data_IF_895061560851
#
_entry.id   IF_895061560851
#
_cell.length_a   1.000
_cell.length_b   1.000
_cell.length_c   1.000
_cell.angle_alpha   90.00
_cell.angle_beta   90.00
_cell.angle_gamma   90.00
#
_symmetry.space_group_name_H-M   'P 1'
#
loop_
_entity.id
_entity.type
_entity.pdbx_description
1 polymer ?
#
# COMPACT_ATOMS: atom_id res chain seq x y z
N UNK A 1 -8.86 24.90 -18.30
CA UNK A 1 -7.21 25.40 -18.63
C UNK A 1 -6.70 25.10 -19.82
N UNK A 2 -6.23 25.42 -20.73
CA UNK A 2 -5.10 25.15 -21.72
C UNK A 2 -3.84 24.96 -21.04
N UNK A 3 -3.59 23.94 -20.60
CA UNK A 3 -2.38 23.57 -20.45
C UNK A 3 -1.40 24.15 -21.14
N UNK A 4 -0.51 24.72 -20.80
CA UNK A 4 0.59 25.38 -21.68
C UNK A 4 1.73 23.91 -21.60
N UNK A 5 1.63 24.39 -23.61
CA UNK A 5 2.88 23.30 -23.89
C UNK A 5 4.04 22.95 -23.42
N UNK A 6 4.71 23.92 -22.35
CA UNK A 6 6.05 24.07 -22.00
C UNK A 6 5.98 23.20 -20.42
N UNK A 7 4.54 22.55 -20.44
CA UNK A 7 4.58 22.43 -18.32
C UNK A 7 4.63 20.80 -18.64
N UNK A 8 4.52 19.79 -19.42
CA UNK A 8 4.21 18.43 -19.62
C UNK A 8 5.89 17.97 -20.36
N UNK A 9 5.84 17.16 -19.08
CA UNK A 9 7.32 16.02 -19.63
C UNK A 9 7.09 15.35 -20.98
N UNK A 10 7.92 15.48 -21.94
CA UNK A 10 7.44 14.38 -23.21
C UNK A 10 8.47 13.62 -23.50
N UNK A 11 8.27 12.15 -23.19
CA UNK A 11 9.19 10.64 -23.08
C UNK A 11 9.06 10.19 -24.20
N UNK A 12 10.25 9.91 -24.99
CA UNK A 12 10.09 8.66 -25.47
C UNK A 12 10.92 7.68 -25.00
N UNK A 13 10.09 6.51 -25.91
CA UNK A 13 10.40 5.45 -25.38
C UNK A 13 10.43 4.89 -26.89
N UNK A 14 11.18 3.51 -26.88
CA UNK A 14 11.12 2.68 -28.04
C UNK A 14 9.78 2.17 -28.37
N UNK A 15 9.42 1.47 -27.30
CA UNK A 15 7.99 0.30 -27.11
C UNK A 15 7.16 0.50 -26.26
N UNK A 16 6.23 0.91 -26.45
CA UNK A 16 5.24 1.08 -25.76
C UNK A 16 3.95 0.07 -25.12
N UNK A 17 4.43 -0.76 -23.82
CA UNK A 17 4.06 -2.28 -23.61
C UNK A 17 2.80 -1.89 -22.01
N UNK A 18 2.16 -2.87 -21.24
CA UNK A 18 1.91 -2.57 -20.19
C UNK A 18 3.19 -2.32 -19.22
N UNK A 19 3.88 -3.06 -18.90
CA UNK A 19 5.06 -2.70 -17.80
C UNK A 19 5.79 -1.16 -17.87
N UNK A 20 6.16 -0.59 -18.91
CA UNK A 20 6.42 0.63 -19.44
C UNK A 20 5.48 1.49 -19.18
N UNK A 21 4.40 1.40 -19.41
CA UNK A 21 2.76 2.35 -19.48
C UNK A 21 2.77 2.41 -17.50
N UNK A 22 2.53 0.96 -16.96
CA UNK A 22 2.41 1.01 -15.09
C UNK A 22 4.09 1.54 -14.61
N UNK A 23 4.88 1.38 -15.03
CA UNK A 23 5.93 2.02 -14.68
C UNK A 23 5.88 4.09 -14.32
N UNK A 24 5.42 4.61 -15.71
CA UNK A 24 5.45 5.88 -15.65
C UNK A 24 4.60 6.04 -15.30
N UNK A 25 3.33 5.64 -14.98
CA UNK A 25 2.23 5.90 -14.64
C UNK A 25 2.28 6.26 -13.01
N UNK A 26 3.33 4.58 -12.33
CA UNK A 26 3.59 4.87 -10.73
C UNK A 26 4.75 5.81 -11.04
N UNK A 27 5.45 6.37 -11.53
CA UNK A 27 6.34 7.31 -11.21
C UNK A 27 5.97 9.11 -11.33
N UNK A 28 5.19 9.00 -12.40
CA UNK A 28 4.78 10.61 -13.01
C UNK A 28 3.13 10.83 -12.02
N UNK A 29 2.64 9.73 -11.57
CA UNK A 29 0.90 9.78 -11.41
C UNK A 29 1.23 9.54 -9.83
N UNK A 30 2.01 8.83 -9.34
CA UNK A 30 2.25 8.44 -7.89
C UNK A 30 2.81 9.09 -6.85
N UNK A 31 4.37 8.68 -7.25
CA UNK A 31 4.99 9.02 -6.29
C UNK A 31 5.48 10.42 -7.12
N UNK A 32 5.84 10.91 -8.03
CA UNK A 32 6.00 12.42 -8.32
C UNK A 32 5.07 12.97 -9.40
N UNK A 33 4.04 13.52 -9.04
CA UNK A 33 2.47 13.94 -9.77
C UNK A 33 2.89 14.93 -10.22
N UNK A 34 3.42 14.95 -11.87
CA UNK A 34 3.84 15.81 -12.95
C UNK A 34 2.45 15.28 -14.46
N UNK A 35 2.32 16.31 -15.12
CA UNK A 35 2.16 16.10 -16.46
C UNK A 35 2.86 15.23 -17.27
N UNK A 36 2.63 14.21 -17.88
CA UNK A 36 3.84 13.74 -18.87
C UNK A 36 3.08 13.31 -20.14
N UNK A 37 3.66 13.14 -21.28
CA UNK A 37 3.28 12.07 -22.22
C UNK A 37 4.69 11.13 -22.84
N UNK A 38 4.06 9.85 -23.22
CA UNK A 38 5.14 8.56 -23.61
C UNK A 38 4.63 9.45 -25.05
N UNK A 39 5.62 9.08 -26.02
CA UNK A 39 5.86 9.18 -27.22
C UNK A 39 7.00 8.09 -28.13
N UNK A 40 6.42 7.44 -28.89
CA UNK A 40 7.50 6.59 -30.16
C UNK A 40 7.81 7.52 -30.96
N UNK A 41 7.39 8.67 -31.44
CA UNK A 41 7.90 9.49 -32.75
C UNK A 41 9.32 9.77 -32.03
N UNK A 42 10.14 9.63 -32.66
CA UNK A 42 11.57 10.50 -32.14
C UNK A 42 12.00 12.07 -32.42
N UNK A 43 11.41 12.37 -33.79
CA UNK A 43 11.23 13.08 -34.66
C UNK A 43 10.34 14.14 -33.85
N UNK A 44 8.72 14.07 -33.20
CA UNK A 44 8.09 14.42 -32.60
C UNK A 44 8.58 14.72 -31.56
N UNK A 45 9.73 14.26 -30.72
CA UNK A 45 10.31 13.99 -29.95
C UNK A 45 11.37 15.34 -29.13
N UNK A 46 12.46 15.16 -30.35
CA UNK A 46 13.25 15.89 -30.79
C UNK A 46 12.90 17.35 -31.16
N UNK A 47 11.84 17.75 -31.91
CA UNK A 47 11.56 19.01 -31.87
C UNK A 47 10.18 19.81 -31.05
N UNK A 48 10.29 18.34 -29.92
CA UNK A 48 9.74 19.44 -28.78
C UNK A 48 10.13 20.23 -27.92
N UNK A 49 9.89 21.41 -27.60
CA UNK A 49 10.67 22.51 -26.99
C UNK A 49 10.75 22.80 -25.48
N UNK A 50 9.69 21.77 -24.45
CA UNK A 50 9.56 21.66 -23.29
C UNK A 50 10.64 20.71 -22.83
N UNK A 51 10.84 20.49 -21.77
CA UNK A 51 11.04 19.41 -20.84
C UNK A 51 10.59 17.83 -21.22
N UNK A 52 12.21 17.28 -21.28
CA UNK A 52 11.86 15.72 -22.28
C UNK A 52 12.71 14.77 -22.07
N UNK A 53 12.53 13.53 -22.10
CA UNK A 53 13.39 12.85 -21.50
C UNK A 53 13.26 11.26 -22.45
N UNK A 54 14.69 10.38 -22.76
CA UNK A 54 14.42 9.43 -23.80
C UNK A 54 14.72 8.44 -22.94
N UNK A 55 14.15 7.21 -22.69
CA UNK A 55 14.13 5.95 -22.10
C UNK A 55 14.51 4.38 -23.15
N UNK A 56 15.36 4.66 -23.02
CA UNK A 56 15.89 2.97 -24.73
C UNK A 56 17.00 2.95 -24.14
N UNK A 57 17.34 1.26 -24.71
CA UNK A 57 17.98 0.42 -24.43
C UNK A 57 19.62 1.02 -25.20
N UNK A 58 19.35 1.81 -26.26
CA UNK A 58 20.58 2.14 -27.08
C UNK A 58 20.03 3.66 -27.07
N UNK A 59 21.63 4.67 -26.61
CA UNK A 59 21.66 5.78 -26.72
C UNK A 59 21.38 6.31 -28.39
N UNK A 60 20.50 7.27 -28.69
CA UNK A 60 20.51 7.52 -30.13
C UNK A 60 21.00 8.94 -29.63
N UNK A 61 21.82 8.97 -30.84
CA UNK A 61 23.36 10.17 -31.09
C UNK A 61 22.85 11.62 -30.25
N UNK A 62 21.28 12.07 -30.77
CA UNK A 62 21.27 13.28 -29.98
C UNK A 62 20.27 13.68 -28.91
N UNK A 63 19.36 12.29 -28.95
CA UNK A 63 18.43 12.22 -27.80
C UNK A 63 18.68 12.32 -26.09
N UNK A 64 19.44 12.84 -25.77
CA UNK A 64 19.87 13.95 -24.26
C UNK A 64 18.56 14.74 -23.84
N UNK A 65 18.24 14.19 -22.87
CA UNK A 65 18.52 13.84 -21.94
C UNK A 65 18.23 12.52 -21.94
N UNK A 66 18.66 11.45 -21.31
CA UNK A 66 18.88 9.90 -21.55
C UNK A 66 18.58 8.89 -20.29
N UNK A 67 17.78 8.14 -20.41
CA UNK A 67 17.66 7.33 -19.18
C UNK A 67 18.08 5.96 -19.80
N UNK A 68 19.03 5.20 -19.16
CA UNK A 68 19.40 3.64 -20.21
C UNK A 68 18.37 2.86 -19.68
N UNK A 69 18.11 1.61 -20.74
CA UNK A 69 17.32 0.83 -20.20
C UNK A 69 17.55 -0.19 -20.09
N UNK A 70 17.34 -1.35 -19.22
CA UNK A 70 17.64 -2.70 -19.29
C UNK A 70 16.33 -3.71 -19.88
N UNK A 71 16.61 -4.57 -19.75
CA UNK A 71 16.08 -5.74 -20.53
C UNK A 71 14.34 -5.82 -19.99
N UNK A 72 14.20 -5.66 -18.66
CA UNK A 72 13.44 -6.07 -17.51
C UNK A 72 11.53 -5.23 -18.31
N UNK A 73 11.82 -3.87 -18.88
CA UNK A 73 10.27 -3.79 -18.90
C UNK A 73 9.70 -4.09 -20.50
N UNK A 74 11.17 -4.64 -21.15
CA UNK A 74 10.80 -5.65 -22.21
C UNK A 74 10.29 -6.78 -22.39
N UNK A 75 10.71 -7.04 -21.45
CA UNK A 75 10.14 -8.70 -21.57
C UNK A 75 9.31 -8.87 -21.09
N UNK A 76 8.53 -10.39 -21.17
CA UNK A 76 7.56 -11.21 -20.82
C UNK A 76 7.66 -12.55 -19.88
N UNK A 77 6.44 -12.31 -19.23
CA UNK A 77 6.57 -13.32 -17.94
C UNK A 77 7.67 -12.87 -16.91
N UNK A 78 8.17 -14.09 -15.86
CA UNK A 78 8.37 -13.64 -14.65
C UNK A 78 9.34 -15.25 -14.46
N UNK A 79 10.71 -14.64 -14.31
CA UNK A 79 12.04 -15.29 -14.34
C UNK A 79 12.99 -14.49 -12.60
N UNK A 80 13.75 -15.66 -12.14
CA UNK A 80 14.88 -15.33 -11.13
C UNK A 80 15.97 -14.40 -11.91
N UNK A 81 16.22 -13.33 -11.17
CA UNK A 81 17.12 -12.30 -11.51
C UNK A 81 18.51 -12.13 -10.66
N UNK A 82 19.68 -12.10 -10.65
CA UNK A 82 20.91 -11.86 -10.18
C UNK A 82 20.69 -10.57 -10.11
N UNK A 83 20.49 -9.95 -8.79
CA UNK A 83 20.60 -8.04 -9.11
C UNK A 83 21.68 -8.04 -7.77
N UNK A 84 22.47 -7.34 -8.08
CA UNK A 84 23.68 -6.43 -7.04
C UNK A 84 23.40 -5.42 -6.80
N UNK A 85 23.38 -4.79 -5.85
CA UNK A 85 22.44 -3.81 -5.20
C UNK A 85 24.07 -2.97 -4.77
N UNK A 86 24.00 -1.58 -5.58
CA UNK A 86 25.16 -0.47 -5.05
C UNK A 86 24.94 0.97 -5.15
N UNK A 87 25.72 1.31 -4.42
CA UNK A 87 25.40 2.87 -3.66
C UNK A 87 25.70 3.78 -4.81
N UNK A 88 25.04 4.86 -4.93
CA UNK A 88 25.19 5.69 -6.03
C UNK A 88 24.65 7.37 -5.20
N UNK A 89 25.76 7.92 -5.34
CA UNK A 89 25.33 9.19 -5.08
C UNK A 89 24.74 8.94 -3.90
N UNK A 90 24.89 8.04 -2.25
CA UNK A 90 24.85 7.57 -1.13
C UNK A 90 22.98 6.89 -1.17
N UNK A 91 23.02 6.45 -1.94
CA UNK A 91 21.57 5.79 -1.95
C UNK A 91 21.51 4.54 -2.70
N UNK A 92 20.86 3.30 -1.92
CA UNK A 92 20.24 2.12 -2.93
C UNK A 92 20.09 2.40 -4.42
N UNK A 93 20.75 1.62 -5.23
CA UNK A 93 20.63 1.38 -6.39
C UNK A 93 20.55 -0.19 -7.36
N UNK A 94 19.81 -0.54 -8.29
CA UNK A 94 20.37 -1.87 -9.28
C UNK A 94 19.99 -1.61 -10.69
N UNK A 95 20.35 -2.63 -11.19
CA UNK A 95 20.18 -2.51 -12.25
C UNK A 95 21.01 -1.13 -13.49
N UNK A 96 22.02 -1.36 -13.20
CA UNK A 96 23.31 -0.92 -13.05
C UNK A 96 23.46 -1.03 -14.94
N UNK A 97 23.40 0.33 -15.96
CA UNK A 97 23.42 0.20 -17.04
C UNK A 97 24.84 1.04 -17.14
N UNK A 98 26.19 0.58 -17.34
CA UNK A 98 27.35 1.58 -18.07
C UNK A 98 27.31 2.34 -18.89
N UNK A 99 26.90 3.77 -18.65
CA UNK A 99 26.51 4.74 -19.65
C UNK A 99 27.10 5.90 -19.03
N UNK A 100 28.31 6.79 -19.24
CA UNK A 100 28.56 7.69 -19.11
C UNK A 100 27.76 9.25 -19.07
N UNK A 101 26.92 9.53 -20.32
CA UNK A 101 26.44 10.55 -20.52
C UNK A 101 24.69 10.07 -20.00
N UNK A 102 24.29 9.49 -19.59
CA UNK A 102 23.00 9.12 -19.10
C UNK A 102 22.38 9.88 -17.66
N UNK A 103 21.44 10.22 -17.16
CA UNK A 103 20.83 11.03 -16.37
C UNK A 103 21.02 10.09 -15.33
N UNK A 104 20.90 9.05 -15.28
CA UNK A 104 21.06 7.97 -14.04
C UNK A 104 21.83 7.25 -14.59
N UNK A 105 23.07 6.49 -13.94
CA UNK A 105 23.73 5.23 -14.55
C UNK A 105 23.19 3.81 -14.33
N UNK A 106 21.66 4.05 -14.38
CA UNK A 106 21.43 2.40 -13.83
C UNK A 106 19.68 2.97 -14.60
N UNK A 107 19.26 1.97 -14.76
CA UNK A 107 17.45 1.60 -15.21
C UNK A 107 16.55 2.26 -14.00
N UNK A 108 16.48 3.17 -13.71
CA UNK A 108 15.47 3.79 -12.80
C UNK A 108 14.13 3.17 -12.91
N UNK A 109 13.40 3.24 -14.23
CA UNK A 109 12.04 2.73 -14.67
C UNK A 109 12.02 1.48 -14.25
N UNK A 110 12.68 0.71 -14.70
CA UNK A 110 13.35 -1.00 -14.19
C UNK A 110 13.05 -1.40 -12.55
N UNK A 111 13.67 -0.83 -12.15
CA UNK A 111 14.16 -0.68 -10.38
C UNK A 111 12.77 -0.32 -9.72
N UNK A 112 12.07 0.40 -10.05
CA UNK A 112 11.04 1.33 -10.04
C UNK A 112 9.38 0.39 -9.91
N UNK A 113 9.40 -0.65 -11.53
CA UNK A 113 8.59 -1.51 -11.65
C UNK A 113 8.89 -3.06 -10.50
N UNK A 114 10.43 -3.12 -10.62
CA UNK A 114 10.37 -4.57 -9.52
C UNK A 114 9.84 -4.74 -8.52
N UNK A 115 9.96 -3.23 -7.77
CA UNK A 115 9.87 -2.88 -6.41
C UNK A 115 8.43 -3.14 -6.14
N UNK A 116 7.55 -1.83 -6.95
CA UNK A 116 6.74 -1.73 -6.77
C UNK A 116 5.71 -2.89 -7.18
N UNK A 117 5.94 -3.30 -8.34
CA UNK A 117 5.35 -4.73 -8.16
C UNK A 117 5.52 -6.04 -7.71
N UNK A 118 6.21 -6.08 -6.51
CA UNK A 118 6.41 -6.71 -5.08
C UNK A 118 7.16 -8.23 -6.56
N UNK A 119 7.99 -7.76 -7.72
CA UNK A 119 8.38 -8.99 -8.96
C UNK A 119 9.18 -10.09 -8.28
N UNK A 120 9.54 -9.88 -6.59
CA UNK A 120 10.49 -11.14 -5.98
C UNK A 120 9.25 -11.78 -5.23
N UNK A 121 8.00 -11.56 -5.39
CA UNK A 121 6.78 -12.67 -4.60
C UNK A 121 6.28 -13.38 -5.49
N UNK A 122 6.66 -13.10 -6.74
CA UNK A 122 5.68 -14.08 -7.50
C UNK A 122 6.94 -15.28 -7.61
N UNK A 123 8.20 -14.99 -7.44
CA UNK A 123 9.52 -15.92 -7.34
C UNK A 123 9.41 -17.09 -6.44
N UNK A 124 10.06 -18.20 -5.94
CA UNK A 124 10.08 -18.87 -5.10
C UNK A 124 10.68 -18.34 -3.95
N UNK A 125 10.34 -18.15 -2.42
CA UNK A 125 10.69 -17.73 -1.26
C UNK A 125 9.80 -18.64 -0.31
N UNK A 126 10.50 -18.41 0.80
CA UNK A 126 10.72 -19.22 2.09
C UNK A 126 9.48 -18.25 2.76
N UNK A 127 7.33 -18.48 3.15
CA UNK A 127 6.98 -17.56 3.54
C UNK A 127 6.93 -18.19 4.68
N UNK A 128 6.28 -16.87 6.06
CA UNK A 128 6.26 -17.21 7.06
C UNK A 128 5.22 -18.02 7.76
N UNK A 129 5.23 -18.25 8.95
CA UNK A 129 4.04 -19.25 9.64
C UNK A 129 2.59 -18.64 9.41
N UNK A 130 1.98 -17.80 8.59
CA UNK A 130 0.94 -17.60 8.02
C UNK A 130 0.60 -17.42 6.45
N UNK A 131 2.05 -17.83 5.87
CA UNK A 131 1.76 -18.42 4.16
C UNK A 131 2.16 -16.60 3.75
N UNK A 132 2.75 -15.72 4.22
CA UNK A 132 3.23 -14.22 4.09
C UNK A 132 4.58 -14.62 3.58
N UNK A 133 4.63 -13.41 2.53
CA UNK A 133 6.15 -13.14 2.18
C UNK A 133 7.12 -12.27 3.30
N UNK A 134 7.80 -12.85 4.10
CA UNK A 134 8.46 -11.78 5.44
C UNK A 134 9.75 -11.24 4.66
N UNK A 135 9.88 -9.45 5.41
CA UNK A 135 10.60 -8.67 5.40
C UNK A 135 12.07 -8.83 5.02
N UNK A 136 12.43 -9.85 5.26
CA UNK A 136 13.88 -10.86 5.70
C UNK A 136 14.24 -11.17 3.91
N UNK A 137 13.16 -11.74 3.77
CA UNK A 137 13.33 -12.32 2.31
C UNK A 137 13.68 -10.95 1.36
N UNK A 138 13.02 -10.12 1.28
CA UNK A 138 13.19 -9.25 0.16
C UNK A 138 14.72 -8.73 0.03
N UNK A 139 14.65 -8.32 -1.57
CA UNK A 139 15.72 -7.42 -1.94
C UNK A 139 16.68 -6.25 -0.80
N UNK A 140 15.09 -5.54 -0.23
CA UNK A 140 15.38 -3.90 0.23
C UNK A 140 15.99 -4.41 1.30
N UNK A 141 15.19 -5.14 2.10
CA UNK A 141 15.71 -5.48 3.86
C UNK A 141 17.00 -6.40 3.42
N UNK A 142 17.71 -7.21 2.89
CA UNK A 142 18.49 -7.77 2.75
C UNK A 142 20.31 -7.12 2.45
N UNK A 143 19.53 -5.84 1.83
CA UNK A 143 20.26 -5.04 1.05
C UNK A 143 20.34 -3.28 2.28
N UNK A 144 19.56 -3.53 2.94
CA UNK A 144 19.85 -2.50 3.75
C UNK A 144 19.12 -0.93 3.35
N UNK A 145 18.17 -1.04 3.06
CA UNK A 145 16.98 0.10 2.29
C UNK A 145 15.70 -0.04 2.81
N UNK A 146 15.39 -1.04 3.08
CA UNK A 146 14.07 -1.58 3.58
C UNK A 146 13.34 0.08 4.38
N UNK A 147 13.80 0.57 4.96
CA UNK A 147 13.15 1.59 5.48
C UNK A 147 13.10 3.12 4.63
N UNK A 148 13.95 3.15 3.43
CA UNK A 148 13.90 4.45 2.51
C UNK A 148 12.96 4.05 1.43
N UNK A 149 12.49 5.39 1.14
CA UNK A 149 11.63 5.72 0.08
C UNK A 149 12.15 5.62 -1.11
N UNK A 150 12.76 4.30 -1.59
CA UNK A 150 14.17 4.68 -2.64
C UNK A 150 13.79 4.88 -3.96
N UNK A 151 12.56 4.63 -4.39
CA UNK A 151 11.57 4.75 -5.74
C UNK A 151 11.53 6.04 -5.69
N UNK A 152 10.91 7.30 -4.42
CA UNK A 152 10.22 8.62 -4.41
C UNK A 152 11.93 8.98 -4.16
N UNK A 153 12.91 8.74 -3.37
CA UNK A 153 14.28 9.29 -3.73
C UNK A 153 14.89 9.76 -4.67
N UNK A 154 15.00 8.59 -5.89
CA UNK A 154 15.59 8.20 -6.69
C UNK A 154 14.45 9.25 -7.79
N UNK A 155 13.24 9.52 -7.99
CA UNK A 155 12.53 9.93 -8.89
C UNK A 155 12.81 11.58 -8.74
N UNK A 156 13.02 11.53 -7.52
CA UNK A 156 12.97 13.46 -6.64
C UNK A 156 14.54 14.14 -7.70
N UNK A 157 15.64 12.96 -7.32
CA UNK A 157 16.77 13.11 -8.19
C UNK A 157 16.63 13.53 -9.57
N UNK A 158 15.95 12.15 -10.18
CA UNK A 158 15.64 12.32 -11.41
C UNK A 158 14.77 13.80 -12.05
N UNK A 159 14.39 14.53 -11.37
CA UNK A 159 13.41 15.47 -11.72
C UNK A 159 13.98 17.30 -11.31
N UNK A 160 15.14 16.39 -10.32
CA UNK A 160 16.15 17.85 -10.23
C UNK A 160 17.31 18.23 -11.20
N UNK A 161 17.45 16.36 -11.78
CA UNK A 161 18.52 16.98 -12.75
C UNK A 161 17.93 17.16 -14.47
N UNK A 162 16.19 16.80 -14.13
CA UNK A 162 16.12 17.51 -15.71
C UNK A 162 15.54 18.86 -15.42
N UNK A 163 15.07 19.35 -14.03
CA UNK A 163 14.99 20.87 -14.08
C UNK A 163 16.10 21.69 -14.01
N UNK A 164 17.43 21.36 -13.85
CA UNK A 164 18.53 21.66 -14.28
C UNK A 164 19.00 21.97 -15.51
N UNK A 165 18.55 21.20 -16.01
CA UNK A 165 18.51 20.92 -18.25
C UNK A 165 17.44 22.15 -18.35
N UNK A 166 16.23 22.21 -17.67
CA UNK A 166 15.01 22.84 -18.40
C UNK A 166 14.66 23.80 -17.01
N UNK A 167 15.38 24.93 -16.22
CA UNK A 167 15.43 26.01 -15.50
C UNK A 167 13.73 26.71 -15.19
N UNK A 168 13.00 26.81 -16.42
CA UNK A 168 11.75 27.67 -16.88
C UNK A 168 10.63 26.51 -16.75
N UNK A 169 10.87 25.23 -15.99
CA UNK A 169 9.59 24.26 -16.35
C UNK A 169 9.28 24.13 -14.64
N UNK A 170 8.05 24.58 -14.62
CA UNK A 170 7.28 24.96 -13.43
C UNK A 170 7.20 23.76 -12.43
N UNK A 171 7.68 22.90 -12.38
CA UNK A 171 8.00 21.30 -11.19
C UNK A 171 7.98 21.61 -9.98
N UNK A 172 6.82 21.26 -8.60
CA UNK A 172 7.02 21.12 -7.84
C UNK A 172 7.13 19.90 -7.10
N UNK A 173 7.34 19.52 -5.70
CA UNK A 173 7.49 18.25 -5.39
C UNK A 173 6.12 18.17 -4.88
N UNK A 174 6.05 16.48 -4.75
CA UNK A 174 4.63 16.63 -3.69
C UNK A 174 4.57 16.91 -2.39
N UNK A 175 3.15 17.05 -1.59
CA UNK A 175 3.31 17.53 -0.57
C UNK A 175 2.90 15.69 0.08
N UNK A 176 3.59 16.50 1.45
CA UNK A 176 3.42 14.98 2.62
C UNK A 176 1.85 14.99 2.64
N UNK A 177 1.26 13.76 3.20
CA UNK A 177 0.26 13.36 3.05
C UNK A 177 0.30 12.11 4.36
N UNK A 178 -0.25 12.89 5.52
CA UNK A 178 -0.49 11.31 6.46
C UNK A 178 -2.19 11.24 6.26
N UNK A 179 -2.13 9.70 6.19
CA UNK A 179 -3.60 8.65 6.31
C UNK A 179 -3.17 8.15 7.78
N UNK A 180 -4.06 8.25 9.04
CA UNK A 180 -4.30 7.42 9.51
C UNK A 180 -5.36 5.80 9.30
N UNK A 181 -4.84 4.62 9.65
CA UNK A 181 -6.02 3.92 9.59
C UNK A 181 -6.04 3.33 10.80
N UNK A 182 -7.41 2.47 10.62
CA UNK A 182 -7.67 1.67 12.30
C UNK A 182 -8.16 0.79 11.97
N UNK A 183 -7.56 -0.69 12.36
CA UNK A 183 -8.24 -1.56 12.24
C UNK A 183 -8.88 -1.88 13.59
N UNK A 184 -9.89 -2.25 13.54
CA UNK A 184 -10.80 -2.56 14.45
C UNK A 184 -11.50 -4.28 14.67
N UNK A 185 -11.03 -4.68 15.34
CA UNK A 185 -10.83 -6.24 15.54
C UNK A 185 -11.87 -6.38 16.55
N UNK A 186 -11.80 -5.70 17.68
CA UNK A 186 -12.25 -6.11 18.91
C UNK A 186 -12.68 -4.11 19.57
N UNK A 187 -13.40 -3.49 19.36
CA UNK A 187 -14.38 -2.57 19.89
C UNK A 187 -14.79 -2.92 21.07
N UNK A 188 -14.79 -3.76 21.74
CA UNK A 188 -14.75 -3.99 23.40
C UNK A 188 -14.28 -4.87 24.47
N UNK A 189 -13.54 -4.87 25.04
CA UNK A 189 -12.56 -6.07 26.08
C UNK A 189 -13.26 -7.28 26.82
N UNK A 190 -14.97 -6.45 27.00
CA UNK A 190 -15.91 -7.08 27.87
C UNK A 190 -17.06 -6.89 27.45
N UNK A 191 -17.35 -5.32 27.20
CA UNK A 191 -19.10 -5.40 26.92
C UNK A 191 -19.30 -5.76 25.30
N UNK A 192 -20.35 -6.55 25.33
CA UNK A 192 -20.65 -6.66 23.82
C UNK A 192 -20.24 -8.10 23.67
N UNK A 193 -19.50 -8.72 23.91
CA UNK A 193 -19.01 -9.86 23.95
C UNK A 193 -20.18 -11.51 24.09
N UNK A 194 -19.39 -11.95 23.69
CA UNK A 194 -20.45 -13.68 24.09
C UNK A 194 -20.03 -13.57 25.55
N UNK A 195 -20.99 -14.24 26.36
CA UNK A 195 -21.37 -14.81 27.28
C UNK A 195 -19.71 -15.27 27.66
N UNK A 196 -20.08 -17.03 26.51
CA UNK A 196 -18.93 -17.50 27.25
C UNK A 196 -17.14 -17.58 26.84
N UNK A 197 -16.88 -17.03 26.55
CA UNK A 197 -15.51 -15.85 25.97
C UNK A 197 -15.69 -15.20 27.45
N UNK A 198 -16.41 -14.39 28.11
CA UNK A 198 -16.20 -14.05 29.42
C UNK A 198 -15.95 -15.29 30.78
N UNK A 199 -16.74 -16.25 30.48
CA UNK A 199 -16.60 -17.16 31.11
C UNK A 199 -15.06 -17.53 31.37
N UNK A 200 -14.76 -18.14 30.04
CA UNK A 200 -13.47 -18.52 29.83
C UNK A 200 -12.08 -17.65 29.81
N UNK A 201 -12.25 -16.14 29.92
CA UNK A 201 -11.32 -15.24 30.03
C UNK A 201 -11.18 -15.21 31.56
N UNK A 202 -12.25 -15.05 32.69
CA UNK A 202 -12.45 -15.76 33.97
C UNK A 202 -12.08 -16.98 34.08
N UNK A 203 -11.88 -17.73 34.03
CA UNK A 203 -11.51 -18.67 34.84
C UNK A 203 -9.96 -18.97 34.16
N UNK A 204 -9.64 -17.83 32.59
CA UNK A 204 -7.90 -18.28 32.67
C UNK A 204 -7.46 -17.36 33.71
N UNK A 205 -7.84 -16.27 33.72
CA UNK A 205 -7.52 -15.03 34.77
C UNK A 205 -7.30 -15.71 36.15
N UNK A 206 -8.32 -16.69 36.74
CA UNK A 206 -8.28 -17.21 37.98
C UNK A 206 -7.11 -18.35 38.21
N UNK A 207 -7.07 -18.99 37.50
CA UNK A 207 -5.97 -19.92 37.13
C UNK A 207 -4.10 -19.30 36.91
N UNK A 208 -4.48 -18.40 36.32
CA UNK A 208 -2.80 -17.96 36.65
C UNK A 208 -2.66 -16.55 37.32
N UNK A 209 -4.31 -16.43 38.53
CA UNK A 209 -3.92 -15.51 39.42
C UNK A 209 -3.41 -13.57 39.37
N UNK A 210 -4.04 -13.70 37.43
CA UNK A 210 -4.48 -12.42 37.40
C UNK A 210 -5.63 -11.87 37.85
N UNK A 211 -5.73 -11.17 39.16
CA UNK A 211 -6.41 -10.99 39.89
C UNK A 211 -6.84 -9.38 39.24
N UNK A 212 -5.88 -8.66 38.61
CA UNK A 212 -6.16 -7.20 37.84
C UNK A 212 -7.38 -7.42 36.90
N UNK A 213 -6.93 -8.34 35.94
CA UNK A 213 -7.72 -8.61 34.95
C UNK A 213 -9.56 -8.90 35.34
N UNK A 214 -9.87 -9.54 36.26
CA UNK A 214 -10.83 -10.20 37.03
C UNK A 214 -11.35 -9.02 37.83
N UNK A 215 -10.55 -8.20 38.47
CA UNK A 215 -11.19 -6.78 39.09
C UNK A 215 -11.92 -6.43 37.41
N UNK A 216 -10.88 -5.51 36.74
CA UNK A 216 -10.93 -4.47 35.96
C UNK A 216 -12.19 -5.25 35.09
N UNK A 217 -12.51 -6.40 34.78
CA UNK A 217 -13.43 -7.27 33.82
C UNK A 217 -15.22 -7.38 35.16
N UNK A 218 -15.02 -7.15 36.61
CA UNK A 218 -15.74 -6.76 37.03
C UNK A 218 -16.57 -5.49 37.32
N UNK A 219 -15.44 -4.82 37.22
CA UNK A 219 -16.13 -3.50 37.12
C UNK A 219 -16.73 -2.97 36.14
N UNK A 220 -16.25 -3.29 34.77
CA UNK A 220 -16.55 -2.68 33.52
C UNK A 220 -17.86 -3.43 33.06
N UNK A 221 -17.95 -4.70 33.47
CA UNK A 221 -19.08 -5.30 33.50
C UNK A 221 -20.60 -4.36 34.04
N UNK A 222 -20.08 -4.48 35.41
CA UNK A 222 -21.18 -3.58 36.10
C UNK A 222 -21.10 -2.24 36.15
N UNK A 223 -20.30 -1.82 35.08
CA UNK A 223 -20.56 0.03 34.94
C UNK A 223 -19.98 0.92 35.68
N UNK A 224 -19.07 0.50 36.46
CA UNK A 224 -18.48 1.35 37.57
C UNK A 224 -17.30 1.74 36.72
N UNK A 225 -16.63 1.02 35.85
CA UNK A 225 -15.57 1.73 34.98
C UNK A 225 -16.08 1.94 33.31
N UNK A 226 -15.11 2.44 32.51
CA UNK A 226 -15.23 2.12 30.70
C UNK A 226 -14.68 0.58 30.61
N UNK A 227 -15.18 0.03 29.33
CA UNK A 227 -14.20 -0.69 28.70
C UNK A 227 -13.26 -0.24 28.02
N UNK A 228 -12.25 -0.58 28.43
CA UNK A 228 -10.22 -0.37 28.04
C UNK A 228 -10.69 -0.74 26.86
N UNK A 229 -10.94 -1.71 25.51
CA UNK A 229 -10.69 -1.59 24.24
C UNK A 229 -11.73 -0.30 23.78
N UNK A 230 -12.71 0.11 23.96
CA UNK A 230 -13.68 1.06 23.49
C UNK A 230 -13.02 2.65 23.49
N UNK A 231 -12.42 2.76 22.49
CA UNK A 231 -11.45 4.11 22.14
C UNK A 231 -12.10 5.09 21.43
N UNK A 232 -13.03 4.83 20.73
CA UNK A 232 -13.71 5.45 19.77
C UNK A 232 -13.93 6.97 20.16
N UNK A 233 -14.29 7.46 21.59
CA UNK A 233 -13.94 8.95 21.81
C UNK A 233 -13.08 9.73 22.05
N UNK A 234 -12.04 8.64 21.99
CA UNK A 234 -10.61 9.18 22.17
C UNK A 234 -10.22 9.53 20.88
N UNK A 235 -10.40 8.90 19.63
CA UNK A 235 -10.20 8.48 17.91
C UNK A 235 -10.95 9.95 17.71
N UNK A 236 -12.46 10.38 17.97
CA UNK A 236 -13.07 11.32 17.48
C UNK A 236 -12.64 12.37 17.56
N UNK A 237 -11.73 12.64 19.22
CA UNK A 237 -11.51 13.56 20.18
C UNK A 237 -9.80 14.32 18.85
N UNK A 238 -9.14 13.31 18.66
CA UNK A 238 -7.90 13.47 18.50
C UNK A 238 -8.17 13.61 16.24
N UNK A 239 -9.29 13.26 16.08
CA UNK A 239 -9.64 12.89 14.32
C UNK A 239 -10.95 13.41 14.85
N UNK A 240 -11.63 14.79 14.62
CA UNK A 240 -12.91 15.16 14.58
C UNK A 240 -13.37 15.16 13.35
N UNK A 241 -14.58 15.25 13.09
CA UNK A 241 -15.35 14.72 11.31
C UNK A 241 -14.71 15.58 10.24
N UNK A 242 -14.93 17.23 10.74
CA UNK A 242 -14.48 18.24 9.53
C UNK A 242 -12.78 18.43 9.90
N UNK A 243 -11.90 17.81 10.48
CA UNK A 243 -10.60 18.12 10.32
C UNK A 243 -10.02 16.89 9.27
N UNK A 244 -8.60 17.38 9.29
CA UNK A 244 -7.32 16.64 8.34
C UNK A 244 -6.60 15.48 9.58
N UNK A 245 -5.77 14.85 8.61
CA UNK A 245 -6.40 13.64 7.69
C UNK A 245 -7.64 13.17 8.36
N UNK A 246 -8.64 12.33 7.63
CA UNK A 246 -9.67 11.96 7.77
C UNK A 246 -8.98 10.61 7.81
N UNK A 247 -9.02 9.87 8.69
CA UNK A 247 -8.76 8.29 8.99
C UNK A 247 -9.96 7.25 8.66
N UNK A 248 -8.88 6.39 8.23
CA UNK A 248 -10.08 5.04 7.71
C UNK A 248 -10.31 3.79 8.86
N UNK A 249 -11.25 3.68 9.13
CA UNK A 249 -11.63 2.54 9.45
C UNK A 249 -11.47 1.36 8.88
N UNK A 250 -11.34 0.08 9.32
CA UNK A 250 -11.50 -1.15 8.69
C UNK A 250 -12.31 -2.15 9.65
N UNK A 251 -13.49 -3.08 9.69
CA UNK A 251 -13.94 -4.00 10.31
C UNK A 251 -14.00 -5.24 9.81
N UNK A 252 -13.52 -5.83 11.10
CA UNK A 252 -13.62 -7.33 10.88
C UNK A 252 -14.89 -7.69 11.12
N UNK A 253 -15.59 -8.01 9.90
CA UNK A 253 -17.14 -9.01 9.96
C UNK A 253 -17.44 -10.53 9.64
N UNK A 254 -15.93 -11.80 9.79
CA UNK A 254 -15.91 -12.70 9.42
C UNK A 254 -16.81 -13.51 10.68
N UNK A 255 -16.72 -15.01 10.15
CA UNK A 255 -17.03 -15.64 11.25
C UNK A 255 -16.02 -15.45 12.66
N UNK A 256 -16.89 -15.65 13.55
CA UNK A 256 -15.45 -16.06 14.86
C UNK A 256 -15.00 -17.93 14.44
N UNK A 257 -13.30 -17.75 14.81
CA UNK A 257 -12.49 -18.52 14.54
C UNK A 257 -11.07 -18.61 15.27
N UNK A 258 -10.22 -19.50 15.14
CA UNK A 258 -9.17 -18.88 15.61
C UNK A 258 -8.43 -17.86 15.85
N UNK A 259 -7.82 -17.15 14.37
CA UNK A 259 -7.92 -16.14 13.86
C UNK A 259 -8.55 -14.92 14.25
N UNK A 260 -9.77 -15.01 13.70
CA UNK A 260 -10.72 -13.88 13.84
C UNK A 260 -11.88 -14.01 15.56
N UNK A 261 -11.41 -12.95 16.17
CA UNK A 261 -11.70 -12.97 17.42
C UNK A 261 -12.99 -12.10 17.49
N UNK A 262 -13.52 -11.82 16.15
CA UNK A 262 -14.24 -10.37 16.16
C UNK A 262 -15.88 -10.59 17.15
N UNK A 263 -16.94 -9.46 16.70
CA UNK A 263 -17.63 -9.57 17.94
C UNK A 263 -18.85 -9.72 16.72
N UNK A 264 -19.64 -10.64 16.80
CA UNK A 264 -20.73 -11.34 15.96
C UNK A 264 -20.75 -10.29 14.94
N UNK A 265 -21.25 -10.00 13.78
CA UNK A 265 -21.60 -8.87 12.99
C UNK A 265 -23.05 -8.80 12.98
N UNK A 266 -23.87 -9.29 14.04
CA UNK A 266 -25.44 -9.25 14.45
C UNK A 266 -25.56 -9.22 15.45
N UNK A 267 -24.17 -8.76 16.22
CA UNK A 267 -24.26 -7.92 17.45
C UNK A 267 -24.76 -6.50 17.26
N UNK A 268 -26.35 -6.01 17.91
CA UNK A 268 -26.58 -4.47 17.69
C UNK A 268 -25.98 -2.99 18.17
N UNK A 269 -24.85 -3.72 19.49
CA UNK A 269 -24.29 -2.54 19.72
C UNK A 269 -22.88 -2.36 18.70
N UNK A 270 -22.28 -3.52 18.08
CA UNK A 270 -21.60 -3.42 17.28
C UNK A 270 -22.13 -2.70 15.83
N UNK A 271 -22.76 -3.21 15.23
CA UNK A 271 -24.24 -2.65 14.22
C UNK A 271 -23.97 -1.43 14.29
N UNK A 272 -24.59 -0.71 15.74
CA UNK A 272 -24.80 0.92 15.82
C UNK A 272 -23.47 1.29 15.47
N UNK A 273 -22.83 1.21 16.57
CA UNK A 273 -21.12 1.75 16.42
C UNK A 273 -20.69 1.77 14.94
N UNK A 274 -20.84 0.73 14.20
CA UNK A 274 -20.20 0.38 12.50
C UNK A 274 -21.02 1.73 11.65
N UNK A 275 -21.80 1.76 12.09
CA UNK A 275 -22.83 2.49 11.13
C UNK A 275 -22.68 4.42 11.73
N UNK A 276 -22.72 4.81 13.04
CA UNK A 276 -22.25 5.58 13.58
C UNK A 276 -21.03 6.21 13.10
N UNK A 277 -19.87 5.74 13.15
CA UNK A 277 -18.64 5.69 12.50
C UNK A 277 -18.19 5.62 10.82
N UNK A 278 -18.84 5.36 10.42
CA UNK A 278 -19.32 4.64 8.96
C UNK A 278 -20.02 6.19 8.54
N UNK A 279 -20.88 7.07 9.00
CA UNK A 279 -21.27 8.13 8.64
C UNK A 279 -20.26 9.04 9.12
N UNK A 280 -19.78 9.29 9.98
CA UNK A 280 -18.28 10.46 10.06
C UNK A 280 -16.97 10.03 9.58
N UNK A 281 -16.64 8.67 9.22
CA UNK A 281 -15.00 9.04 8.39
C UNK A 281 -15.23 7.85 7.54
N UNK A 282 -14.45 7.10 6.45
CA UNK A 282 -14.10 6.46 5.51
C UNK A 282 -14.20 5.11 6.44
N UNK A 283 -14.53 4.34 5.30
CA UNK A 283 -15.05 2.98 5.89
C UNK A 283 -14.58 1.69 5.39
N UNK A 284 -14.08 1.03 5.61
CA UNK A 284 -13.46 -0.40 4.89
C UNK A 284 -13.94 -1.57 5.21
N UNK A 285 -13.59 -2.80 4.49
CA UNK A 285 -13.67 -4.42 4.96
C UNK A 285 -12.74 -4.71 5.80
N UNK A 286 -12.12 -5.53 6.79
CA UNK A 286 -10.85 -5.76 6.99
C UNK A 286 -11.49 -7.71 7.27
N UNK A 287 -11.23 -7.75 5.82
CA UNK A 287 -11.60 -9.16 5.38
C UNK A 287 -11.01 -10.16 5.98
N UNK A 288 -11.40 -11.26 6.65
CA UNK A 288 -11.33 -12.01 7.58
C UNK A 288 -9.91 -13.13 7.11
N UNK A 289 -9.10 -13.58 8.50
CA UNK A 289 -8.34 -14.80 8.07
C UNK A 289 -8.18 -15.92 6.71
N UNK A 290 -9.82 -16.11 7.32
CA UNK A 290 -10.74 -17.32 6.66
C UNK A 290 -11.21 -17.36 5.10
N UNK A 291 -11.55 -15.73 4.79
CA UNK A 291 -11.96 -15.53 3.56
C UNK A 291 -10.83 -15.84 2.57
N UNK A 292 -9.63 -15.51 2.62
CA UNK A 292 -7.91 -15.49 2.15
C UNK A 292 -7.95 -17.52 1.41
N UNK A 293 -9.02 -18.46 2.37
CA UNK A 293 -8.57 -19.91 2.05
C UNK A 293 -9.99 -19.97 1.15
N UNK A 294 -11.32 -19.25 1.86
CA UNK A 294 -12.72 -19.37 1.09
C UNK A 294 -13.00 -18.26 0.96
N UNK A 295 -12.96 -18.12 -0.98
CA UNK A 295 -13.11 -17.22 -1.41
C UNK A 295 -14.54 -16.71 -1.16
N UNK A 296 -15.53 -17.56 -1.59
CA UNK A 296 -17.07 -17.49 -0.82
C UNK A 296 -17.56 -16.31 0.36
N UNK A 297 -16.39 -16.43 1.43
CA UNK A 297 -16.53 -15.66 2.57
C UNK A 297 -16.37 -13.63 1.89
N UNK A 298 -15.70 -13.63 0.66
CA UNK A 298 -15.50 -12.19 0.47
C UNK A 298 -16.44 -11.30 0.67
N UNK A 299 -17.54 -11.88 -0.26
CA UNK A 299 -18.98 -11.41 -0.94
C UNK A 299 -20.07 -11.21 1.02
N UNK A 300 -19.73 -11.59 1.06
CA UNK A 300 -20.57 -12.26 2.22
C UNK A 300 -19.91 -11.05 3.57
N UNK A 301 -18.81 -11.32 3.69
CA UNK A 301 -18.30 -10.24 4.61
C UNK A 301 -18.44 -8.52 4.11
N UNK A 302 -18.55 -8.48 2.39
CA UNK A 302 -18.63 -7.09 2.11
C UNK A 302 -20.00 -6.44 2.05
N UNK A 303 -21.25 -7.49 1.62
CA UNK A 303 -22.39 -7.72 1.99
C UNK A 303 -23.13 -7.02 3.26
N UNK A 304 -22.55 -7.74 4.24
CA UNK A 304 -22.77 -7.27 5.87
C UNK A 304 -22.17 -5.91 6.22
N UNK A 305 -20.71 -5.46 5.53
CA UNK A 305 -20.49 -4.47 5.95
C UNK A 305 -21.20 -3.27 5.48
N UNK A 306 -21.67 -3.66 4.31
CA UNK A 306 -22.88 -2.69 3.01
C UNK A 306 -23.88 -2.74 3.84
N UNK A 307 -24.67 -3.52 4.45
CA UNK A 307 -25.77 -3.92 4.83
C UNK A 307 -25.84 -2.51 6.30
N UNK A 308 -24.92 -2.96 7.05
CA UNK A 308 -24.62 -2.21 8.14
C UNK A 308 -24.31 -0.81 7.63
N UNK A 309 -23.47 -0.13 7.12
CA UNK A 309 -22.84 1.20 7.11
C UNK A 309 -23.88 1.85 6.06
N UNK A 310 -24.96 1.36 5.05
CA UNK A 310 -25.68 1.59 4.12
C UNK A 310 -24.83 2.75 2.91
N UNK A 311 -23.56 2.27 2.89
CA UNK A 311 -22.56 2.63 2.07
C UNK A 311 -22.02 1.48 1.00
N UNK A 312 -21.81 1.33 -0.32
CA UNK A 312 -21.09 1.00 -0.94
C UNK A 312 -19.25 0.61 -0.14
N UNK A 313 -18.74 -0.88 -0.02
CA UNK A 313 -17.49 -1.10 0.35
C UNK A 313 -16.88 -1.48 -1.03
N UNK A 314 -15.86 -0.79 -1.06
CA UNK A 314 -14.94 -0.41 -1.83
C UNK A 314 -13.15 -0.26 -1.13
N UNK A 315 -12.97 -0.60 -0.18
CA UNK A 315 -11.77 -0.62 0.76
C UNK A 315 -11.37 -1.68 1.47
N UNK A 316 -10.69 -2.44 1.28
CA UNK A 316 -10.19 -3.58 1.86
C UNK A 316 -8.79 -3.27 3.06
N UNK A 317 -8.38 -3.86 3.67
CA UNK A 317 -7.55 -4.40 4.61
C UNK A 317 -7.74 -5.84 4.55
N UNK A 318 -6.72 -7.00 4.63
CA UNK A 318 -6.93 -8.26 4.77
C UNK A 318 -6.32 -8.51 6.47
N UNK A 319 -6.84 -9.28 7.30
CA UNK A 319 -6.55 -9.76 8.75
C UNK A 319 -4.93 -9.63 8.76
N UNK A 320 -4.16 -9.96 9.38
CA UNK A 320 -3.06 -10.07 9.41
C UNK A 320 -2.11 -10.27 8.35
N UNK A 321 -2.42 -8.70 7.24
CA UNK A 321 -1.62 -8.14 6.38
C UNK A 321 -1.71 -9.59 4.64
N UNK A 322 -2.35 -10.43 5.25
CA UNK A 322 -2.32 -12.03 4.45
C UNK A 322 -2.65 -12.01 3.06
N UNK A 323 -1.40 -11.34 2.44
CA UNK A 323 -1.39 -11.12 0.70
C UNK A 323 -0.73 -12.19 -0.58
N UNK A 324 -1.80 -13.02 -0.96
CA UNK A 324 -1.06 -13.66 -1.88
C UNK A 324 -1.30 -13.04 -3.81
N UNK A 325 -0.08 -13.05 -4.14
CA UNK A 325 -0.03 -12.25 -5.80
C UNK A 325 -0.39 -13.07 -6.51
N UNK A 326 -1.02 -12.66 -7.62
CA UNK A 326 -2.19 -11.64 -7.78
C UNK A 326 -3.47 -12.30 -7.30
N UNK A 327 -3.56 -13.42 -6.55
CA UNK A 327 -4.92 -13.95 -6.45
C UNK A 327 -5.55 -12.96 -5.61
N UNK A 328 -5.06 -12.25 -4.64
CA UNK A 328 -5.68 -11.46 -3.34
C UNK A 328 -6.61 -10.53 -4.37
N UNK A 329 -5.60 -9.24 -5.01
CA UNK A 329 -5.92 -8.49 -5.85
C UNK A 329 -7.11 -9.25 -6.81
N UNK A 330 -6.93 -10.15 -7.59
CA UNK A 330 -8.13 -10.33 -8.49
C UNK A 330 -9.13 -10.90 -7.43
N UNK A 331 -9.76 -11.75 -6.61
CA UNK A 331 -10.37 -11.75 -6.04
C UNK A 331 -10.87 -9.92 -5.21
N UNK A 332 -10.14 -9.19 -4.54
CA UNK A 332 -10.78 -7.98 -4.33
C UNK A 332 -11.21 -7.18 -5.31
N UNK A 333 -10.76 -7.18 -6.97
CA UNK A 333 -11.24 -6.67 -7.82
C UNK A 333 -13.08 -7.08 -8.73
N UNK A 334 -12.61 -8.40 -8.27
CA UNK A 334 -14.01 -9.49 -8.53
C UNK A 334 -15.31 -8.88 -7.94
N UNK A 335 -14.74 -8.67 -6.96
CA UNK A 335 -15.89 -7.97 -5.33
C UNK A 335 -16.07 -6.30 -5.19
N UNK A 336 -15.33 -5.85 -6.45
CA UNK A 336 -15.59 -4.39 -6.03
C UNK A 336 -14.88 -3.50 -5.35
N UNK A 337 -13.42 -4.28 -4.78
CA UNK A 337 -12.77 -3.52 -4.32
C UNK A 337 -11.99 -3.00 -4.84
N UNK A 338 -11.71 -1.51 -5.14
CA UNK A 338 -10.64 -0.99 -5.75
C UNK A 338 -9.63 0.14 -4.71
N UNK A 339 -9.83 -0.65 -3.66
CA UNK A 339 -8.53 0.12 -2.85
C UNK A 339 -8.04 -1.00 -2.06
N UNK A 340 -6.77 -1.09 -1.96
CA UNK A 340 -6.22 -2.13 -0.52
C UNK A 340 -5.15 -1.70 0.24
N UNK A 341 -5.69 -1.38 1.37
CA UNK A 341 -4.03 -1.30 2.90
C UNK A 341 -3.56 -2.28 3.24
N UNK A 342 -3.58 -3.33 2.70
CA UNK A 342 -2.62 -4.74 3.07
C UNK A 342 -1.11 -4.33 2.59
N UNK A 343 -0.88 -4.21 1.74
CA UNK A 343 0.60 -4.01 1.64
C UNK A 343 1.32 -3.06 2.40
N UNK A 344 2.41 -4.33 3.70
CA UNK A 344 3.16 -4.02 4.17
C UNK A 344 4.25 -5.25 4.76
N UNK A 345 5.27 -5.49 5.51
CA UNK A 345 5.93 -6.48 6.14
C UNK A 345 4.82 -6.40 7.28
N UNK A 346 5.02 -7.94 7.96
CA UNK A 346 4.03 -8.08 9.26
C UNK A 346 5.31 -8.07 10.33
N UNK A 347 6.31 -8.68 10.22
CA UNK A 347 7.72 -8.51 10.84
C UNK A 347 8.82 -7.61 10.55
N UNK A 348 8.76 -6.35 10.04
CA UNK A 348 9.04 -5.37 9.82
C UNK A 348 8.69 -4.45 9.21
N UNK A 349 9.14 -2.84 10.11
CA UNK A 349 9.03 -1.93 9.47
C UNK A 349 9.26 -1.12 8.20
N UNK A 350 8.90 -1.25 7.00
CA UNK A 350 9.47 -0.65 5.45
C UNK A 350 8.55 -0.42 4.53
N UNK A 351 9.24 0.07 3.59
CA UNK A 351 8.47 0.27 1.71
C UNK A 351 8.60 -0.94 1.77
N UNK A 352 7.59 -1.45 1.28
CA UNK A 352 6.87 -2.65 0.53
C UNK A 352 6.32 -2.80 -0.59
#
# INVERSE_FOLDING_TARGET
>A
MAERRDDVLWIYVESLNPRVRYTFTLIFEWVFPLAYRLTRDLEEWRNYPGPRLSYCQMKHRDAAPWLPAGTLLFESGIHAMEIEVEQIEGEACFFRVPAEDAVLPFDLPAMAFYLATRYEEYLSYTADSHGRFPASQSLASRAGFLRIPIINRWVCRLVDKLKALHPSWPVCGPAFRYLPTFDVDLAWAFLNRPWWIQFGGMGKALLRGRWADIRMRLLTLSGRCHDPFFTFPLLRQLHPPEGSPEPVFFFLLGNYGPFDKNIPPSNPAFRSLIAGLARDYPTGIHLSYRSNQEEAKIPLEIERLAEISGMPVVRNRQHFLKLNLPETYRRLLANGIGEDYSMGYADDIGFR
#
